data_IF_978173832012
#
_entry.id   IF_978173832012
#
_cell.length_a   1.000
_cell.length_b   1.000
_cell.length_c   1.000
_cell.angle_alpha   90.00
_cell.angle_beta   90.00
_cell.angle_gamma   90.00
#
_symmetry.space_group_name_H-M   'P 1'
#
loop_
_entity.id
_entity.type
_entity.pdbx_description
1 polymer ?
#
# COMPACT_ATOMS: atom_id res chain seq x y z
N UNK A 1 -4.03 -19.69 -27.96
CA UNK A 1 -4.91 -20.23 -26.16
C UNK A 1 -4.81 -19.30 -26.03
N UNK A 2 -6.06 -18.83 -25.22
CA UNK A 2 -6.52 -17.07 -24.78
C UNK A 2 -6.44 -17.02 -23.47
N UNK A 3 -6.08 -16.39 -22.50
CA UNK A 3 -6.05 -15.95 -21.10
C UNK A 3 -5.72 -14.82 -21.24
N UNK A 4 -5.87 -13.84 -20.40
CA UNK A 4 -7.15 -13.51 -19.23
C UNK A 4 -7.43 -11.82 -19.43
N UNK A 5 -8.64 -11.25 -19.64
CA UNK A 5 -9.16 -9.67 -19.24
C UNK A 5 -8.80 -9.81 -17.57
N UNK A 6 -8.41 -8.82 -17.31
CA UNK A 6 -7.74 -8.49 -15.37
C UNK A 6 -9.36 -7.66 -15.32
N UNK A 7 -10.23 -8.09 -14.95
CA UNK A 7 -11.66 -7.34 -14.26
C UNK A 7 -11.52 -6.62 -12.88
N UNK A 8 -11.40 -5.35 -12.71
CA UNK A 8 -11.24 -4.57 -11.84
C UNK A 8 -12.77 -4.41 -11.14
N UNK A 9 -13.25 -5.14 -9.95
CA UNK A 9 -14.63 -4.58 -9.04
C UNK A 9 -14.73 -3.18 -8.44
N UNK A 10 -15.02 -2.60 -8.43
CA UNK A 10 -15.03 -1.56 -7.62
C UNK A 10 -16.82 -1.67 -7.03
N UNK A 11 -16.55 -1.54 -5.38
CA UNK A 11 -17.70 -1.42 -4.72
C UNK A 11 -18.16 -0.04 -4.18
N UNK A 12 -18.96 0.90 -4.67
CA UNK A 12 -18.22 2.20 -4.44
C UNK A 12 -19.79 2.70 -3.28
N UNK A 13 -19.03 3.47 -2.10
CA UNK A 13 -20.56 4.23 -1.56
C UNK A 13 -20.77 5.20 -2.46
N UNK A 14 -21.73 5.92 -2.77
CA UNK A 14 -22.41 6.75 -3.36
C UNK A 14 -21.65 8.30 -2.91
N UNK A 15 -21.47 8.97 -3.83
CA UNK A 15 -21.19 10.46 -3.08
C UNK A 15 -19.79 11.02 -3.67
N UNK A 16 -18.95 10.38 -5.13
CA UNK A 16 -17.72 11.18 -5.27
C UNK A 16 -17.56 11.00 -6.64
N UNK A 17 -17.19 11.96 -7.54
CA UNK A 17 -16.82 12.17 -8.74
C UNK A 17 -15.49 11.47 -8.95
N UNK A 18 -15.59 10.69 -10.14
CA UNK A 18 -14.52 9.52 -10.25
C UNK A 18 -13.24 9.64 -11.17
N UNK A 19 -13.25 11.33 -11.15
CA UNK A 19 -12.33 12.12 -12.20
C UNK A 19 -10.92 12.37 -11.27
N UNK A 20 -11.03 12.28 -10.19
CA UNK A 20 -9.49 12.87 -9.68
C UNK A 20 -9.50 11.50 -9.02
N UNK A 21 -8.65 10.48 -9.32
CA UNK A 21 -8.33 9.45 -8.79
C UNK A 21 -7.29 9.70 -7.72
N UNK A 22 -6.91 9.13 -6.58
CA UNK A 22 -5.80 9.12 -5.39
C UNK A 22 -4.71 8.47 -5.95
N UNK A 23 -4.73 7.40 -6.24
CA UNK A 23 -3.43 6.45 -6.88
C UNK A 23 -4.18 6.50 -9.14
N UNK A 24 -2.88 6.74 -9.50
CA UNK A 24 -2.57 6.34 -10.79
C UNK A 24 -1.58 5.55 -10.66
N UNK A 25 -1.70 4.65 -12.02
CA UNK A 25 -0.44 4.01 -12.39
C UNK A 25 -0.16 3.32 -13.56
N UNK A 26 0.58 4.02 -14.45
CA UNK A 26 0.31 3.52 -15.87
C UNK A 26 1.86 2.93 -16.00
N UNK A 27 1.51 1.74 -17.29
CA UNK A 27 3.05 0.93 -17.32
C UNK A 27 3.54 0.06 -16.20
N UNK A 28 3.33 -0.21 -15.47
CA UNK A 28 4.07 -0.43 -14.06
C UNK A 28 4.58 -1.85 -14.67
N UNK A 29 6.56 -1.80 -14.42
CA UNK A 29 6.99 -2.78 -15.34
C UNK A 29 7.83 -3.45 -13.71
N UNK A 30 8.18 -4.68 -13.57
CA UNK A 30 8.90 -4.65 -12.43
C UNK A 30 10.09 -5.84 -12.81
N UNK A 31 11.39 -6.05 -12.98
CA UNK A 31 12.36 -6.76 -13.37
C UNK A 31 13.20 -7.46 -11.99
N UNK A 32 13.21 -8.64 -11.88
CA UNK A 32 14.18 -8.87 -10.88
C UNK A 32 15.53 -9.94 -11.73
N UNK A 33 16.41 -9.46 -11.36
CA UNK A 33 17.76 -10.19 -12.63
C UNK A 33 17.22 -10.33 -14.45
N UNK A 34 17.17 -11.28 -14.76
CA UNK A 34 16.51 -11.26 -16.33
C UNK A 34 14.94 -11.03 -16.31
N UNK A 35 14.52 -11.66 -15.35
CA UNK A 35 13.13 -11.84 -15.67
C UNK A 35 12.13 -10.39 -14.94
N UNK A 36 11.31 -10.65 -16.04
CA UNK A 36 9.93 -9.01 -15.77
C UNK A 36 8.66 -9.89 -15.04
N UNK A 37 8.54 -9.57 -13.69
CA UNK A 37 7.56 -10.15 -12.88
C UNK A 37 6.15 -9.39 -13.42
N UNK A 38 6.12 -8.19 -13.63
CA UNK A 38 5.19 -7.55 -14.17
C UNK A 38 5.15 -6.60 -15.23
N UNK A 39 4.31 -6.94 -16.50
CA UNK A 39 4.43 -6.41 -17.93
C UNK A 39 3.47 -5.74 -18.17
N UNK A 40 3.76 -4.36 -17.26
CA UNK A 40 2.87 -2.94 -17.78
C UNK A 40 1.20 -2.51 -17.52
N UNK A 41 1.44 -3.25 -15.60
CA UNK A 41 -0.04 -2.71 -14.94
C UNK A 41 0.09 -1.38 -14.95
N UNK A 42 -1.63 -0.82 -15.29
CA UNK A 42 -2.24 0.20 -15.35
C UNK A 42 -3.20 0.38 -14.25
N UNK A 43 -3.68 1.13 -13.68
CA UNK A 43 -4.43 0.97 -12.14
C UNK A 43 -4.96 2.84 -12.07
N UNK A 44 -6.28 2.84 -12.10
CA UNK A 44 -7.06 4.08 -11.00
C UNK A 44 -7.17 3.68 -10.16
N UNK A 45 -7.27 4.32 -8.49
CA UNK A 45 -8.09 3.86 -7.55
C UNK A 45 -8.95 5.58 -7.16
N UNK A 46 -9.58 5.54 -7.38
CA UNK A 46 -10.78 6.52 -6.61
C UNK A 46 -10.12 7.26 -5.69
N UNK A 47 -10.57 8.64 -4.95
CA UNK A 47 -10.70 8.88 -3.57
C UNK A 47 -11.66 8.34 -3.04
N UNK A 48 -11.44 8.43 -1.54
CA UNK A 48 -12.20 8.33 -1.05
C UNK A 48 -12.66 6.33 -0.82
N UNK A 49 -12.66 5.83 -1.65
CA UNK A 49 -12.89 4.46 -2.11
C UNK A 49 -12.32 3.35 -1.93
N UNK A 50 -12.64 1.92 -1.23
CA UNK A 50 -11.94 0.92 -1.34
C UNK A 50 -12.00 -0.15 -2.63
N UNK A 51 -11.03 0.29 -2.98
CA UNK A 51 -10.47 -0.66 -4.58
C UNK A 51 -9.82 -2.30 -3.86
N UNK A 52 -10.25 -3.59 -4.28
CA UNK A 52 -9.78 -4.60 -4.23
C UNK A 52 -8.99 -5.15 -5.89
N UNK A 53 -8.11 -5.82 -5.76
CA UNK A 53 -7.57 -6.41 -6.45
C UNK A 53 -7.24 -7.72 -6.59
N UNK A 54 -7.85 -8.35 -7.55
CA UNK A 54 -8.35 -9.65 -7.31
C UNK A 54 -7.93 -10.36 -8.82
N UNK A 55 -7.61 -12.03 -8.29
CA UNK A 55 -6.89 -12.75 -9.47
C UNK A 55 -6.06 -13.87 -8.47
N UNK A 56 -5.56 -14.86 -9.74
CA UNK A 56 -5.44 -15.95 -9.70
C UNK A 56 -3.60 -15.74 -8.92
N UNK A 57 -3.45 -16.69 -8.35
CA UNK A 57 -2.16 -17.02 -7.23
C UNK A 57 -1.03 -16.67 -8.35
N UNK A 58 -0.43 -15.77 -7.73
CA UNK A 58 1.14 -15.62 -8.98
C UNK A 58 1.20 -14.81 -9.65
N UNK A 59 -0.32 -14.27 -9.32
CA UNK A 59 -0.71 -12.81 -10.71
C UNK A 59 -0.40 -11.49 -10.90
N UNK A 60 0.36 -10.99 -9.80
CA UNK A 60 1.33 -10.14 -9.47
C UNK A 60 0.45 -9.35 -8.49
N UNK A 61 -0.62 -9.79 -7.93
CA UNK A 61 -1.17 -8.92 -6.89
C UNK A 61 -0.40 -8.15 -6.53
N UNK A 62 0.29 -9.11 -5.03
CA UNK A 62 1.10 -8.44 -4.34
C UNK A 62 2.36 -7.87 -4.54
N UNK A 63 2.66 -8.07 -5.56
CA UNK A 63 4.20 -7.45 -6.04
C UNK A 63 3.90 -6.07 -6.56
N UNK A 64 2.47 -5.87 -7.36
CA UNK A 64 1.99 -4.82 -7.54
C UNK A 64 1.73 -3.66 -6.17
N UNK A 65 0.99 -4.44 -5.25
CA UNK A 65 1.07 -3.54 -4.31
C UNK A 65 2.21 -3.11 -3.49
N UNK A 66 3.11 -4.05 -3.33
CA UNK A 66 4.66 -3.72 -2.86
C UNK A 66 5.23 -2.43 -3.98
N UNK A 67 5.00 -2.42 -5.45
CA UNK A 67 5.68 -1.55 -6.05
C UNK A 67 5.06 -0.08 -5.78
N UNK A 68 3.31 -0.02 -5.18
CA UNK A 68 2.88 1.21 -4.84
C UNK A 68 3.56 1.51 -3.39
N UNK A 69 3.86 0.46 -2.33
CA UNK A 69 4.39 0.85 -1.29
C UNK A 69 5.28 1.27 -0.95
N UNK A 70 6.97 1.24 -2.24
CA UNK A 70 8.12 1.09 -2.66
C UNK A 70 8.86 0.27 -1.42
N UNK A 71 8.07 -1.12 -1.46
CA UNK A 71 8.65 -2.21 -0.87
C UNK A 71 9.37 -3.19 -1.51
N UNK A 72 9.33 -3.15 -2.63
CA UNK A 72 10.53 -4.42 -3.54
C UNK A 72 11.71 -4.04 -3.04
N UNK A 73 12.08 -5.52 -3.02
CA UNK A 73 13.48 -5.76 -3.12
C UNK A 73 14.33 -4.44 -3.54
N UNK A 74 15.53 -4.17 -3.26
CA UNK A 74 16.38 -3.27 -3.80
C UNK A 74 16.92 -3.81 -5.01
N UNK A 75 17.08 -4.98 -5.36
CA UNK A 75 17.85 -5.46 -6.40
C UNK A 75 16.47 -5.81 -7.56
N UNK A 76 15.35 -5.49 -7.38
CA UNK A 76 14.64 -5.20 -8.39
C UNK A 76 14.64 -4.18 -9.06
N UNK A 77 14.17 -3.90 -10.78
CA UNK A 77 14.01 -2.64 -11.40
C UNK A 77 12.40 -2.67 -11.56
N UNK A 78 11.80 -1.10 -11.53
CA UNK A 78 11.18 -0.97 -11.38
C UNK A 78 10.51 0.80 -12.32
N UNK A 79 9.86 0.17 -13.34
CA UNK A 79 9.37 1.41 -14.40
C UNK A 79 7.67 1.56 -14.06
N UNK A 80 7.64 3.14 -14.79
CA UNK A 80 6.13 2.95 -14.83
C UNK A 80 5.77 4.65 -14.01
N UNK A 81 4.89 5.42 -14.63
CA UNK A 81 4.31 6.71 -13.95
C UNK A 81 3.61 6.37 -12.96
N UNK A 82 3.75 6.64 -11.64
CA UNK A 82 3.21 6.28 -10.23
C UNK A 82 2.75 8.11 -9.82
N UNK A 83 1.41 8.52 -9.55
CA UNK A 83 1.19 9.75 -9.05
C UNK A 83 0.48 8.94 -7.88
N UNK A 84 0.28 9.59 -6.82
CA UNK A 84 -0.10 9.38 -5.17
C UNK A 84 -0.96 10.91 -4.89
N UNK A 85 -2.13 10.96 -4.85
CA UNK A 85 -2.12 12.07 -3.98
C UNK A 85 -2.36 13.51 -4.90
N UNK A 86 -2.19 13.54 -6.61
CA UNK A 86 -1.70 14.61 -7.40
C UNK A 86 -0.19 14.74 -7.40
N UNK A 87 0.59 13.89 -6.93
CA UNK A 87 2.37 14.39 -6.85
C UNK A 87 2.44 12.97 -7.18
N UNK A 88 3.14 13.46 -8.10
CA UNK A 88 4.49 12.44 -8.69
C UNK A 88 5.15 12.17 -7.96
N UNK A 89 5.23 10.14 -7.95
CA UNK A 89 6.26 9.49 -7.44
C UNK A 89 6.92 9.09 -7.87
N UNK A 90 8.97 9.27 -7.65
CA UNK A 90 9.59 8.13 -8.57
C UNK A 90 9.26 6.86 -8.04
N UNK A 91 9.05 6.15 -8.72
CA UNK A 91 8.75 4.53 -8.68
C UNK A 91 10.40 4.00 -7.81
N UNK A 92 11.18 4.08 -8.31
CA UNK A 92 13.00 4.36 -8.27
C UNK A 92 13.49 5.08 -7.32
N UNK A 93 12.90 5.41 -6.47
CA UNK A 93 13.36 6.71 -5.39
C UNK A 93 14.20 5.90 -4.64
N UNK A 94 14.73 6.34 -3.82
CA UNK A 94 15.77 5.78 -2.67
C UNK A 94 14.97 5.96 -1.31
N UNK A 95 14.84 5.20 -0.34
CA UNK A 95 14.71 5.16 0.64
C UNK A 95 14.18 6.33 1.93
N UNK A 96 14.84 7.40 1.26
CA UNK A 96 14.32 8.69 1.55
C UNK A 96 12.98 9.23 1.35
N UNK A 97 13.05 8.97 -0.18
CA UNK A 97 11.57 9.60 -0.79
C UNK A 97 10.62 9.06 -0.16
N UNK A 98 10.64 7.30 -0.15
CA UNK A 98 9.95 6.55 0.11
C UNK A 98 9.48 6.43 2.03
N UNK A 99 10.44 7.05 2.79
CA UNK A 99 9.81 6.98 4.06
C UNK A 99 8.77 8.30 4.41
N UNK A 100 9.33 9.79 3.70
CA UNK A 100 8.11 10.79 3.52
C UNK A 100 7.09 10.41 3.01
N UNK A 101 6.72 8.97 1.89
CA UNK A 101 5.31 8.41 2.20
C UNK A 101 5.01 7.48 2.72
N UNK A 102 5.62 6.61 3.83
CA UNK A 102 5.05 5.61 4.45
C UNK A 102 4.83 6.56 5.64
N UNK A 103 3.84 5.51 6.38
CA UNK A 103 3.03 6.25 7.42
C UNK A 103 2.22 7.34 7.78
N UNK A 104 2.27 8.13 6.71
CA UNK A 104 1.50 9.22 6.16
C UNK A 104 0.39 9.47 5.21
N UNK A 105 0.73 9.09 3.93
CA UNK A 105 -0.01 8.79 3.06
C UNK A 105 -0.44 7.06 2.63
N UNK A 106 0.90 6.09 2.64
CA UNK A 106 1.00 5.26 2.57
C UNK A 106 0.83 4.19 3.82
N UNK A 107 0.42 3.26 4.37
CA UNK A 107 0.40 2.08 5.62
C UNK A 107 -0.17 0.72 4.51
N UNK A 108 1.20 0.24 5.01
CA UNK A 108 1.28 -1.65 4.52
C UNK A 108 0.57 -2.40 5.85
N UNK A 109 -0.43 -3.06 5.40
CA UNK A 109 -0.56 -4.14 6.42
C UNK A 109 -0.16 -5.35 5.96
N UNK A 110 0.59 -6.26 6.16
CA UNK A 110 1.26 -7.24 5.60
C UNK A 110 0.04 -8.14 5.75
N UNK A 111 0.13 -9.24 4.88
CA UNK A 111 -1.10 -10.96 5.17
C UNK A 111 -0.83 -11.87 6.52
N UNK A 112 0.03 -11.91 6.53
CA UNK A 112 0.51 -12.25 8.16
C UNK A 112 1.00 -11.25 9.12
N UNK A 113 -0.10 -10.96 9.98
CA UNK A 113 -0.12 -10.23 11.43
C UNK A 113 0.85 -10.59 12.29
N UNK A 114 1.18 -12.15 12.70
CA UNK A 114 2.20 -11.74 13.76
C UNK A 114 3.52 -11.98 13.03
N UNK A 115 3.89 -11.79 11.65
CA UNK A 115 5.13 -11.56 10.96
C UNK A 115 5.57 -9.93 11.27
N UNK A 116 5.03 -8.86 11.34
CA UNK A 116 5.16 -7.69 11.56
C UNK A 116 5.23 -7.34 13.41
N UNK A 117 4.77 -8.35 14.33
CA UNK A 117 4.84 -7.70 15.83
C UNK A 117 5.93 -7.96 16.06
N UNK A 118 6.96 -7.00 16.86
CA UNK A 118 7.60 -7.41 17.72
C UNK A 118 7.39 -7.92 19.48
N UNK A 119 7.79 -8.97 19.53
CA UNK A 119 7.75 -9.25 20.80
C UNK A 119 8.38 -9.05 22.22
N UNK A 120 9.11 -8.07 21.43
CA UNK A 120 10.01 -7.61 22.81
C UNK A 120 8.91 -6.08 23.40
N UNK A 121 7.94 -5.78 22.72
CA UNK A 121 7.48 -4.63 22.73
C UNK A 121 5.62 -5.24 22.88
N UNK A 122 5.08 -4.52 23.73
CA UNK A 122 3.36 -4.52 24.17
C UNK A 122 2.98 -4.00 22.80
N UNK A 123 1.91 -5.12 22.93
CA UNK A 123 0.54 -4.18 21.59
C UNK A 123 0.30 -2.61 21.53
N UNK A 124 0.18 -2.57 22.47
CA UNK A 124 -0.29 -0.98 23.11
C UNK A 124 0.94 0.32 23.00
N UNK A 125 2.16 -0.44 22.78
CA UNK A 125 3.70 0.69 22.79
C UNK A 125 3.86 0.27 20.89
N UNK A 126 3.45 -0.69 20.38
CA UNK A 126 3.75 -0.75 18.87
C UNK A 126 2.74 -0.18 18.11
N UNK A 127 1.30 -0.24 18.61
CA UNK A 127 0.39 0.87 18.24
C UNK A 127 0.69 2.50 18.41
N UNK A 128 1.40 2.88 19.55
CA UNK A 128 1.30 4.02 20.69
C UNK A 128 2.47 4.70 19.10
N UNK A 129 3.31 3.61 19.01
CA UNK A 129 4.88 3.95 17.99
C UNK A 129 4.01 4.82 16.89
N UNK A 130 3.29 4.34 15.76
CA UNK A 130 2.92 4.30 14.39
C UNK A 130 2.14 6.25 14.70
N UNK A 131 1.76 6.41 16.04
CA UNK A 131 1.27 7.84 16.19
C UNK A 131 2.04 9.00 16.17
N UNK A 132 2.26 9.69 14.89
CA UNK A 132 2.81 10.84 14.76
C UNK A 132 2.50 12.18 15.39
N UNK A 133 1.01 12.36 16.40
CA UNK A 133 0.90 13.56 16.98
C UNK A 133 0.15 13.02 18.32
N UNK A 134 0.50 13.74 19.31
CA UNK A 134 -0.05 14.19 20.80
C UNK A 134 1.26 13.78 21.77
N UNK A 135 0.81 13.80 22.56
CA UNK A 135 1.74 13.73 24.15
C UNK A 135 1.77 12.07 24.21
N UNK A 136 2.90 11.85 24.85
CA UNK A 136 2.87 10.28 25.06
C UNK A 136 1.60 9.87 26.29
N UNK A 137 1.19 10.70 26.61
CA UNK A 137 -0.42 10.03 27.75
C UNK A 137 -1.48 9.67 26.65
N UNK A 138 -1.62 10.64 25.44
CA UNK A 138 -2.58 11.33 24.31
C UNK A 138 -2.47 9.58 23.73
N UNK A 139 -1.13 9.49 23.29
CA UNK A 139 -0.95 8.46 22.24
C UNK A 139 -1.52 6.74 22.96
N UNK A 140 -1.18 6.68 24.18
CA UNK A 140 -1.00 5.50 24.98
C UNK A 140 -2.51 4.87 25.67
N UNK A 141 -3.52 6.39 25.95
CA UNK A 141 -4.71 6.34 25.67
C UNK A 141 -5.55 5.87 24.54
N UNK A 142 -4.97 6.84 23.59
CA UNK A 142 -6.06 6.32 22.49
C UNK A 142 -5.48 4.79 21.75
N UNK A 143 -4.09 4.19 21.74
CA UNK A 143 -3.47 2.88 21.57
C UNK A 143 -4.46 1.65 22.95
N UNK A 144 -5.19 2.03 24.27
CA UNK A 144 -5.71 1.45 24.86
C UNK A 144 -7.22 1.41 24.58
N UNK A 145 -7.84 2.37 23.85
CA UNK A 145 -9.04 2.56 23.29
C UNK A 145 -9.05 1.46 22.21
N UNK A 146 -8.55 1.60 20.86
CA UNK A 146 -7.96 0.84 19.73
C UNK A 146 -8.28 -0.79 20.21
N UNK A 147 -7.32 -1.10 21.17
CA UNK A 147 -7.24 -2.53 21.79
C UNK A 147 -8.57 -2.72 22.29
N UNK A 148 -9.39 -2.29 23.32
CA UNK A 148 -10.89 -2.36 23.36
C UNK A 148 -11.90 -2.45 21.76
N UNK A 149 -11.60 -1.41 21.22
CA UNK A 149 -12.25 -1.81 20.12
C UNK A 149 -11.97 -3.05 19.53
N UNK A 150 -11.35 -4.05 19.84
CA UNK A 150 -11.26 -4.72 18.78
C UNK A 150 -11.03 -6.62 20.34
N UNK A 151 -11.59 -6.15 21.27
CA UNK A 151 -12.03 -6.90 22.24
C UNK A 151 -10.58 -7.13 23.27
N UNK A 152 -9.73 -6.29 23.31
CA UNK A 152 -8.85 -6.93 24.66
C UNK A 152 -8.95 -5.43 25.38
#
# INVERSE_FOLDING_TARGET
MSIMNNSLQSTSKQGQNPQNPAITLRGLKVRIGDTELLHGVDLDIPRGDTTAIVGESGSGKSLTAKALAGLLPRYATVQGLYSLLDDTVDLAGGERSWRALRGGAIVWLPQDPFSSLDPLHTCGTQIAAGMRSGSRAERRNRARRLLTDVGA
#
